data_IF_143700168183
#
_entry.id   IF_143700168183
#
_cell.length_a   1.000
_cell.length_b   1.000
_cell.length_c   1.000
_cell.angle_alpha   90.00
_cell.angle_beta   90.00
_cell.angle_gamma   90.00
#
_symmetry.space_group_name_H-M   'P 1'
#
loop_
_entity.id
_entity.type
_entity.pdbx_description
1 polymer ?
#
# COMPACT_ATOMS: atom_id res chain seq x y z
N UNK A 1 -1.49 28.48 -2.64
CA UNK A 1 -1.26 27.44 -2.03
C UNK A 1 0.13 26.60 -2.43
N UNK A 2 0.74 26.25 -1.41
CA UNK A 2 2.00 25.31 -1.85
C UNK A 2 1.45 24.12 -1.50
N UNK A 3 1.72 23.20 -2.83
CA UNK A 3 1.23 22.22 -3.15
C UNK A 3 1.86 20.92 -2.13
N UNK A 4 1.36 20.21 -1.48
CA UNK A 4 2.25 18.99 -0.85
C UNK A 4 2.59 18.09 -1.56
N UNK A 5 3.57 17.53 -1.13
CA UNK A 5 4.53 16.53 -2.23
C UNK A 5 3.91 15.51 -1.37
N UNK A 6 4.11 13.83 -2.33
CA UNK A 6 4.24 12.76 -1.57
C UNK A 6 5.08 12.24 -0.87
N UNK A 7 6.18 13.10 -1.18
CA UNK A 7 8.13 12.90 -0.27
C UNK A 7 7.66 13.46 1.41
N UNK A 8 6.55 14.81 1.31
CA UNK A 8 6.17 15.06 2.66
C UNK A 8 5.66 14.02 3.49
N UNK A 9 4.80 12.75 2.76
CA UNK A 9 3.96 12.21 3.95
C UNK A 9 4.86 10.49 3.96
N UNK A 10 5.98 10.42 2.58
CA UNK A 10 6.58 9.30 2.55
C UNK A 10 7.80 9.03 2.16
N UNK A 11 8.56 8.93 3.25
CA UNK A 11 10.28 9.08 3.28
C UNK A 11 10.92 8.67 1.70
N UNK A 12 11.38 9.43 0.97
CA UNK A 12 12.12 8.75 -0.13
C UNK A 12 13.77 8.12 0.01
N UNK A 13 14.09 7.80 1.17
CA UNK A 13 15.10 7.74 1.51
C UNK A 13 15.37 6.21 1.91
N UNK A 14 14.19 5.49 1.44
CA UNK A 14 13.96 4.02 2.52
C UNK A 14 13.80 3.30 0.68
N UNK A 15 13.48 2.15 1.26
CA UNK A 15 13.75 1.01 0.08
C UNK A 15 12.25 0.30 0.12
N UNK A 16 11.62 0.37 -0.09
CA UNK A 16 10.17 -0.12 -0.76
C UNK A 16 9.93 -1.48 -1.63
N UNK A 17 8.88 -2.07 -1.46
CA UNK A 17 8.01 -3.26 -2.00
C UNK A 17 6.97 -2.94 -2.14
N UNK A 18 6.14 -3.00 -3.52
CA UNK A 18 4.84 -2.21 -3.71
C UNK A 18 4.90 -1.83 -5.64
N UNK A 19 3.99 -1.08 -5.92
CA UNK A 19 3.74 -0.51 -7.34
C UNK A 19 3.31 0.93 -6.76
N UNK A 20 3.50 1.82 -7.74
CA UNK A 20 2.68 2.77 -8.63
C UNK A 20 1.99 2.79 -9.75
N UNK A 21 0.61 3.02 -10.23
CA UNK A 21 0.10 3.29 -11.13
C UNK A 21 0.38 4.79 -11.99
N UNK A 22 0.82 5.19 -12.62
CA UNK A 22 0.89 6.23 -13.16
C UNK A 22 -0.53 6.31 -13.80
N UNK A 23 -0.81 7.86 -14.51
CA UNK A 23 -2.47 8.41 -15.15
C UNK A 23 -1.77 8.12 -16.74
N UNK A 24 -0.79 7.98 -17.28
CA UNK A 24 -0.41 7.81 -18.50
C UNK A 24 0.16 6.43 -18.75
N UNK A 25 0.53 5.47 -18.21
CA UNK A 25 1.22 4.43 -18.08
C UNK A 25 -0.35 3.11 -17.80
N UNK A 26 -0.03 1.91 -18.64
CA UNK A 26 -0.87 1.22 -19.01
C UNK A 26 -0.80 0.13 -17.88
N UNK A 27 0.11 0.08 -17.86
CA UNK A 27 0.80 -1.05 -16.23
C UNK A 27 1.33 -0.55 -15.73
N UNK A 28 1.25 -0.57 -13.79
CA UNK A 28 1.58 -0.28 -12.62
C UNK A 28 3.35 -0.70 -12.83
N UNK A 29 4.02 0.50 -12.25
CA UNK A 29 5.75 0.31 -12.25
C UNK A 29 5.55 -0.30 -10.89
N UNK A 30 6.65 -1.52 -10.89
CA UNK A 30 6.53 -1.94 -9.50
C UNK A 30 7.96 -1.66 -8.85
N UNK A 31 8.17 -2.15 -7.86
CA UNK A 31 9.30 -1.71 -6.75
C UNK A 31 9.43 -3.13 -5.78
N UNK A 32 10.81 -3.30 -5.58
CA UNK A 32 10.72 -4.50 -4.83
C UNK A 32 12.07 -4.17 -3.99
N UNK A 33 12.05 -4.07 -2.76
CA UNK A 33 13.14 -3.52 -2.12
C UNK A 33 13.82 -2.74 -2.13
N UNK A 34 13.68 -1.45 -3.30
CA UNK A 34 14.72 -0.71 -3.42
C UNK A 34 13.65 0.55 -3.28
N UNK A 35 14.91 2.31 -3.42
CA UNK A 35 14.24 3.21 -3.39
C UNK A 35 13.47 4.08 -4.28
N UNK A 36 12.73 4.79 -4.13
CA UNK A 36 11.26 5.82 -5.19
C UNK A 36 12.06 6.97 -5.01
N UNK A 37 12.23 7.61 -5.80
CA UNK A 37 12.42 9.07 -5.65
C UNK A 37 11.53 10.28 -6.40
N UNK A 38 11.59 9.76 -7.94
CA UNK A 38 11.04 11.07 -8.61
C UNK A 38 9.78 11.26 -8.37
N UNK A 39 8.91 9.59 -8.58
CA UNK A 39 7.57 9.29 -8.57
C UNK A 39 7.16 9.97 -6.96
N UNK A 40 7.54 10.21 -6.06
CA UNK A 40 7.19 10.60 -4.60
C UNK A 40 7.42 12.20 -4.62
N UNK A 41 8.46 12.80 -5.43
CA UNK A 41 8.30 14.42 -5.57
C UNK A 41 7.29 15.01 -5.89
N UNK A 42 5.92 13.98 -6.28
CA UNK A 42 5.02 14.95 -7.29
C UNK A 42 4.02 15.16 -6.27
N UNK A 43 3.29 16.57 -6.50
CA UNK A 43 2.03 16.78 -6.04
C UNK A 43 0.91 16.97 -6.71
N UNK A 44 -0.18 17.22 -6.56
CA UNK A 44 -1.66 16.88 -6.70
C UNK A 44 -2.07 17.61 -8.12
N UNK A 45 -1.27 18.98 -8.24
CA UNK A 45 -1.59 19.29 -9.96
C UNK A 45 -0.48 19.17 -10.96
N UNK A 46 0.16 18.17 -10.91
CA UNK A 46 0.87 17.54 -12.16
C UNK A 46 0.69 16.85 -12.67
N UNK A 47 0.68 16.57 -14.09
CA UNK A 47 0.72 16.01 -14.57
C UNK A 47 1.78 15.17 -15.51
N UNK A 48 1.90 13.31 -15.75
CA UNK A 48 1.21 12.85 -15.46
C UNK A 48 1.16 12.53 -14.06
N UNK A 49 -0.02 11.99 -12.90
CA UNK A 49 -0.17 11.61 -11.72
C UNK A 49 -0.26 9.94 -11.75
N UNK A 50 0.12 9.80 -10.34
CA UNK A 50 0.14 8.40 -9.23
C UNK A 50 -1.80 8.36 -9.51
N UNK A 51 -2.54 7.41 -9.98
CA UNK A 51 -3.40 7.11 -9.97
C UNK A 51 -3.91 6.52 -8.85
N UNK A 52 -2.86 5.34 -8.24
CA UNK A 52 -2.72 4.34 -7.32
C UNK A 52 -1.61 3.97 -6.96
N UNK A 53 -1.36 4.02 -5.65
CA UNK A 53 -0.21 3.12 -5.01
C UNK A 53 0.00 2.40 -4.24
N UNK A 54 0.34 0.82 -3.50
CA UNK A 54 0.19 0.07 -2.11
C UNK A 54 2.39 0.50 -2.48
N UNK A 55 2.84 1.06 -1.39
CA UNK A 55 4.29 0.55 -1.10
C UNK A 55 4.35 0.21 0.50
N UNK A 56 5.36 -0.73 0.83
CA UNK A 56 5.17 -1.38 1.84
C UNK A 56 7.27 -1.44 2.25
N UNK A 57 7.56 -0.54 3.33
CA UNK A 57 9.10 -0.80 3.84
C UNK A 57 8.92 -1.31 5.00
N UNK A 58 9.82 -2.72 4.51
CA UNK A 58 9.83 -4.25 5.13
C UNK A 58 10.70 -3.36 6.81
N UNK A 59 11.79 -2.54 6.54
CA UNK A 59 13.09 -2.51 7.47
C UNK A 59 12.15 -1.83 8.86
N UNK A 60 10.93 -1.07 8.44
CA UNK A 60 10.23 0.23 9.56
C UNK A 60 9.12 -0.38 9.53
N UNK A 61 8.23 -1.68 9.01
CA UNK A 61 6.95 -2.02 9.12
C UNK A 61 5.79 -1.02 8.64
N UNK A 62 5.97 -0.21 7.46
CA UNK A 62 5.29 0.84 7.11
C UNK A 62 4.78 0.80 5.80
N UNK A 63 3.40 0.51 5.82
CA UNK A 63 2.41 0.24 5.12
C UNK A 63 1.78 2.00 3.93
N UNK A 64 2.16 2.26 2.89
CA UNK A 64 1.40 3.41 2.49
C UNK A 64 0.21 3.17 1.44
N UNK A 65 -0.89 3.14 1.14
CA UNK A 65 -2.02 3.41 0.65
C UNK A 65 -2.14 5.04 0.02
N UNK A 66 -2.06 4.63 -1.87
CA UNK A 66 -1.81 6.13 -2.52
C UNK A 66 -3.31 6.21 -3.38
N UNK A 67 -4.25 7.11 -2.91
CA UNK A 67 -5.47 7.07 -4.06
C UNK A 67 -5.23 8.51 -4.68
N UNK A 68 -5.73 8.58 -5.95
CA UNK A 68 -5.76 10.20 -6.57
C UNK A 68 -7.56 9.97 -6.73
N UNK A 69 -7.90 10.96 -5.58
CA UNK A 69 -9.54 11.23 -5.89
C UNK A 69 -10.01 13.27 -5.49
N UNK A 70 -10.41 13.21 -7.23
CA UNK A 70 -11.14 14.60 -7.52
C UNK A 70 -9.72 15.45 -7.49
N UNK A 71 -8.89 14.93 -7.83
CA UNK A 71 -7.71 16.18 -8.38
C UNK A 71 -6.63 15.95 -6.89
N UNK A 72 -6.87 15.17 -6.10
CA UNK A 72 -6.10 14.92 -4.39
C UNK A 72 -5.29 13.98 -4.43
N UNK A 73 -4.36 14.03 -3.59
CA UNK A 73 -3.79 12.65 -2.91
C UNK A 73 -4.14 12.51 -2.05
N UNK A 74 -4.56 11.14 -1.55
CA UNK A 74 -5.12 10.88 -0.40
C UNK A 74 -4.21 9.39 0.17
N UNK A 75 -3.19 9.93 1.05
CA UNK A 75 -2.15 8.81 1.40
C UNK A 75 -2.50 8.43 2.61
N UNK A 76 -3.26 6.96 2.76
CA UNK A 76 -2.53 6.45 4.38
C UNK A 76 -1.51 5.55 4.73
N UNK A 77 -0.96 6.36 5.82
CA UNK A 77 -0.17 5.11 6.49
C UNK A 77 -0.14 4.09 7.25
N UNK A 78 0.47 3.65 7.39
CA UNK A 78 -0.10 2.28 8.65
C UNK A 78 1.15 1.85 9.28
N UNK A 79 1.63 2.01 10.33
CA UNK A 79 2.39 1.43 11.02
C UNK A 79 1.92 -0.08 11.45
N UNK A 80 2.70 -1.30 11.08
CA UNK A 80 2.41 -3.09 11.28
C UNK A 80 2.86 -2.94 12.98
N UNK A 81 3.63 -2.61 13.11
CA UNK A 81 4.15 -2.38 14.62
C UNK A 81 3.09 -1.55 15.95
N UNK A 82 1.93 -0.51 15.25
CA UNK A 82 0.92 -0.35 16.13
C UNK A 82 0.13 -1.80 16.30
N UNK A 83 -0.04 -2.82 15.22
CA UNK A 83 -1.10 -3.59 14.90
C UNK A 83 -0.60 -4.55 15.27
N UNK A 84 0.52 -4.99 16.24
CA UNK A 84 1.11 -6.30 16.97
C UNK A 84 0.15 -7.35 17.23
N UNK A 85 -0.69 -6.99 17.96
CA UNK A 85 -1.54 -7.67 19.02
C UNK A 85 -3.27 -7.95 18.33
N UNK A 86 -3.35 -7.14 17.00
CA UNK A 86 -4.57 -6.52 16.77
C UNK A 86 -4.68 -8.11 16.03
N UNK A 87 -6.07 -8.75 15.63
CA UNK A 87 -7.03 -9.70 14.59
C UNK A 87 -6.48 -9.51 13.19
N UNK A 88 -5.94 -10.20 12.62
CA UNK A 88 -6.10 -10.09 11.22
C UNK A 88 -6.31 -11.36 10.66
N UNK A 89 -6.84 -11.17 9.19
CA UNK A 89 -6.61 -12.16 8.50
C UNK A 89 -5.90 -11.76 7.14
N UNK A 90 -5.03 -12.72 6.45
CA UNK A 90 -3.92 -12.71 5.53
C UNK A 90 -5.03 -13.00 4.10
N UNK A 91 -4.63 -11.84 2.94
CA UNK A 91 -5.36 -12.01 1.70
C UNK A 91 -4.57 -11.63 0.62
N UNK A 92 -4.77 -12.87 -0.29
CA UNK A 92 -3.91 -12.74 -1.26
C UNK A 92 -4.88 -12.51 -2.44
N UNK A 93 -4.75 -12.10 -3.53
CA UNK A 93 -5.13 -11.26 -4.74
C UNK A 93 -3.93 -11.42 -6.05
N UNK A 94 -4.49 -12.51 -7.03
CA UNK A 94 -4.08 -12.51 -8.28
C UNK A 94 -3.94 -11.05 -8.68
N UNK A 95 -2.60 -10.69 -9.24
CA UNK A 95 -2.93 -9.10 -10.05
C UNK A 95 -3.20 -9.05 -10.99
N UNK A 96 -3.88 -8.60 -11.58
CA UNK A 96 -3.53 -8.03 -13.64
C UNK A 96 -2.12 -6.98 -13.40
N UNK A 97 -1.78 -7.23 -14.82
CA UNK A 97 -0.84 -6.88 -15.06
C UNK A 97 0.74 -6.22 -14.13
N UNK A 98 0.36 -6.94 -12.66
CA UNK A 98 1.95 -6.98 -12.00
C UNK A 98 2.70 -8.62 -11.86
N UNK A 99 3.87 -8.17 -12.31
CA UNK A 99 4.52 -9.72 -12.33
C UNK A 99 4.64 -10.55 -10.56
N UNK A 100 3.85 -10.94 -10.37
CA UNK A 100 3.75 -11.64 -9.26
C UNK A 100 2.41 -12.61 -9.03
N UNK A 101 2.54 -13.54 -8.59
CA UNK A 101 1.80 -14.70 -8.41
C UNK A 101 0.72 -13.71 -7.39
N UNK A 102 1.05 -13.07 -6.68
CA UNK A 102 -0.13 -12.33 -5.45
C UNK A 102 0.53 -11.35 -4.86
N UNK A 103 -0.08 -10.56 -4.40
CA UNK A 103 -0.68 -9.15 -3.64
C UNK A 103 -1.07 -9.71 -2.31
N UNK A 104 -0.17 -9.18 -1.80
CA UNK A 104 -0.70 -9.41 -0.01
C UNK A 104 -0.94 -8.34 0.43
N UNK A 105 -2.21 -8.28 1.30
CA UNK A 105 -2.69 -7.72 2.33
C UNK A 105 -2.93 -7.95 3.58
N UNK A 106 -3.04 -7.56 4.61
CA UNK A 106 -3.45 -7.80 6.27
C UNK A 106 -4.40 -7.51 6.36
N UNK A 107 -6.02 -7.59 6.24
CA UNK A 107 -7.08 -7.30 6.69
C UNK A 107 -7.12 -7.41 8.57
N UNK A 108 -7.08 -6.35 9.02
CA UNK A 108 -7.21 -5.72 10.64
C UNK A 108 -8.58 -5.59 10.21
N UNK A 109 -8.98 -6.26 12.04
CA UNK A 109 -10.50 -6.42 12.52
C UNK A 109 -10.52 -5.88 13.84
N UNK A 110 -11.84 -4.66 14.30
CA UNK A 110 -11.09 -4.02 15.46
C UNK A 110 -12.57 -4.75 16.07
N UNK A 111 -12.70 -5.07 17.60
CA UNK A 111 -13.47 -5.32 18.53
C UNK A 111 -14.20 -4.26 18.96
N UNK A 112 -15.38 -4.61 18.48
CA UNK A 112 -16.39 -3.66 19.38
C UNK A 112 -17.49 -3.66 19.92
N UNK A 113 -18.78 -3.37 20.67
CA UNK A 113 -19.82 -4.03 20.97
C UNK A 113 -20.77 -3.28 20.07
N UNK A 114 -22.08 -4.22 19.92
CA UNK A 114 -22.91 -3.73 18.81
C UNK A 114 -24.32 -4.10 19.47
N UNK A 115 -25.21 -2.77 19.71
CA UNK A 115 -26.67 -3.29 20.17
C UNK A 115 -27.30 -3.52 19.40
N UNK A 116 -27.10 -4.29 17.83
CA UNK A 116 -27.82 -5.16 17.47
C UNK A 116 -27.42 -6.58 17.55
N UNK A 117 -26.62 -6.84 18.60
CA UNK A 117 -25.93 -7.93 18.54
C UNK A 117 -26.51 -7.80 20.31
N UNK A 118 -26.98 -7.56 20.95
CA UNK A 118 -27.12 -7.70 22.32
C UNK A 118 -26.15 -7.40 23.02
N UNK A 119 -25.29 -6.13 22.64
CA UNK A 119 -24.30 -5.98 22.95
C UNK A 119 -22.74 -6.54 23.01
N UNK A 120 -23.04 -7.80 22.70
CA UNK A 120 -21.45 -8.61 22.28
C UNK A 120 -20.59 -8.32 21.05
N UNK A 121 -19.31 -9.14 21.33
CA UNK A 121 -18.24 -8.16 21.01
C UNK A 121 -18.06 -8.94 19.32
N UNK A 122 -18.27 -7.66 18.84
CA UNK A 122 -18.03 -8.07 17.58
C UNK A 122 -16.82 -7.74 16.46
N UNK A 123 -16.74 -8.50 15.38
CA UNK A 123 -15.60 -7.98 14.11
C UNK A 123 -15.75 -6.61 13.74
N UNK A 124 -15.31 -5.72 13.53
CA UNK A 124 -15.65 -4.68 12.25
C UNK A 124 -14.41 -3.97 11.55
N UNK A 125 -14.26 -3.70 10.41
CA UNK A 125 -13.19 -3.79 9.28
C UNK A 125 -12.59 -2.80 9.99
N UNK A 126 -11.31 -2.77 10.35
CA UNK A 126 -10.29 -1.87 10.90
C UNK A 126 -9.67 -1.28 9.59
N UNK A 127 -8.36 -2.14 9.09
CA UNK A 127 -7.66 -1.55 8.24
C UNK A 127 -6.87 -2.47 7.27
N UNK A 128 -6.91 -2.18 5.74
CA UNK A 128 -6.49 -2.81 4.88
C UNK A 128 -4.88 -2.69 4.45
N UNK A 129 -4.10 -3.34 4.73
CA UNK A 129 -2.51 -3.02 4.66
C UNK A 129 -1.98 -3.72 4.21
N UNK A 130 -1.33 -3.27 2.63
CA UNK A 130 -0.58 -3.81 1.85
C UNK A 130 0.87 -4.60 2.41
N UNK A 131 1.40 -5.78 2.30
CA UNK A 131 2.19 -6.39 2.92
C UNK A 131 3.92 -6.90 1.83
N UNK A 132 2.85 -6.79 0.71
CA UNK A 132 4.36 -7.57 -0.50
C UNK A 132 3.66 -7.96 -1.57
N UNK A 133 4.74 -9.01 -2.03
CA UNK A 133 3.85 -9.52 -3.20
C UNK A 133 4.51 -11.12 -3.23
N UNK A 134 3.77 -12.43 -3.52
CA UNK A 134 4.39 -13.36 -3.79
C UNK A 134 4.53 -13.47 -4.74
N UNK A 135 6.13 -14.40 -4.85
CA UNK A 135 6.85 -14.95 -6.55
C UNK A 135 6.45 -13.46 -7.21
N UNK A 136 7.08 -12.88 -6.76
CA UNK A 136 7.67 -11.98 -7.61
C UNK A 136 8.75 -12.09 -8.48
N UNK A 137 8.58 -11.74 -10.42
CA UNK A 137 9.51 -11.80 -11.06
C UNK A 137 9.80 -10.63 -11.72
N UNK A 138 11.36 -10.42 -11.94
CA UNK A 138 11.82 -9.53 -12.41
C UNK A 138 12.93 -9.77 -13.84
N UNK A 139 12.29 -9.82 -14.79
CA UNK A 139 13.09 -10.04 -15.87
C UNK A 139 13.81 -11.87 -15.96
N UNK A 140 12.58 -12.61 -16.03
CA UNK A 140 12.44 -13.88 -15.75
C UNK A 140 13.20 -14.92 -14.56
N UNK A 141 13.34 -13.99 -13.59
CA UNK A 141 14.14 -14.18 -12.29
C UNK A 141 13.32 -13.85 -11.00
N UNK A 142 12.99 -15.18 -9.82
CA UNK A 142 11.99 -14.94 -9.07
C UNK A 142 12.32 -14.31 -8.28
N UNK A 143 13.15 -12.94 -7.50
CA UNK A 143 13.35 -12.19 -6.74
C UNK A 143 12.77 -12.20 -5.08
N UNK A 144 11.21 -12.54 -5.13
CA UNK A 144 10.79 -12.67 -3.55
C UNK A 144 10.20 -13.81 -3.42
N UNK A 145 10.10 -14.66 -2.14
CA UNK A 145 9.37 -15.47 -1.67
C UNK A 145 9.11 -15.20 -0.41
N UNK A 146 8.03 -15.26 0.03
CA UNK A 146 7.05 -14.67 1.64
C UNK A 146 7.72 -16.30 2.16
#
# INVERSE_FOLDING_TARGET
MNAQKLSDIIPNDRNYTGYLWMSDEQTPKTYCNQPIDKELERTDNQNPFIIEGQLYCEEKQLSYNIKYVDGKYMVTAYNLETFKNEIFDEKEYIPNRIPASHIIFKQYWKQKADELCENMEVLIPGAFVFVGFENYVKEGETIWQQ
#
